data_IF_810546235850
#
_entry.id   IF_810546235850
#
_cell.length_a   1.000
_cell.length_b   1.000
_cell.length_c   1.000
_cell.angle_alpha   90.00
_cell.angle_beta   90.00
_cell.angle_gamma   90.00
#
_symmetry.space_group_name_H-M   'P 1'
#
loop_
_entity.id
_entity.type
_entity.pdbx_description
1 polymer ?
#
# COMPACT_ATOMS: atom_id res chain seq x y z
N UNK A 1 51.97 47.86 10.06
CA UNK A 1 50.94 47.64 9.57
C UNK A 1 50.55 45.58 9.25
N UNK A 2 49.52 44.75 9.52
CA UNK A 2 49.73 43.92 9.29
C UNK A 2 50.59 42.79 9.56
N UNK A 3 50.92 43.07 10.49
CA UNK A 3 51.12 41.53 11.26
C UNK A 3 50.20 40.93 11.46
N UNK A 4 50.43 38.75 11.10
CA UNK A 4 49.50 38.72 11.67
C UNK A 4 48.41 37.88 10.53
N UNK A 5 48.40 38.70 9.01
CA UNK A 5 48.22 38.21 7.44
C UNK A 5 49.16 37.24 7.27
N UNK A 6 49.05 36.11 7.08
CA UNK A 6 49.68 34.88 6.93
C UNK A 6 49.54 34.72 5.32
N UNK A 7 48.77 35.82 4.75
CA UNK A 7 48.67 35.36 3.30
C UNK A 7 49.63 36.49 2.70
N UNK A 8 50.12 37.34 3.09
CA UNK A 8 51.22 38.73 2.78
C UNK A 8 52.58 37.85 2.13
N UNK A 9 53.08 36.74 3.06
CA UNK A 9 54.35 36.25 2.96
C UNK A 9 54.02 35.53 1.48
N UNK A 10 54.06 36.12 0.13
CA UNK A 10 53.92 35.04 -0.75
C UNK A 10 54.91 34.20 -1.20
N UNK A 11 54.55 33.34 -1.75
CA UNK A 11 55.66 32.44 -2.76
C UNK A 11 55.15 32.01 -4.06
N UNK A 12 55.96 32.30 -4.80
CA UNK A 12 55.69 31.78 -6.63
C UNK A 12 57.06 31.48 -7.07
N UNK A 13 56.75 30.44 -7.91
CA UNK A 13 58.09 29.61 -8.86
C UNK A 13 57.38 29.94 -10.29
N UNK A 14 59.08 30.36 -10.84
CA UNK A 14 58.51 30.54 -12.29
C UNK A 14 59.87 29.37 -13.13
N UNK A 15 59.22 28.55 -13.59
CA UNK A 15 60.06 27.53 -14.35
C UNK A 15 60.16 28.17 -15.94
N UNK A 16 61.04 28.07 -16.51
CA UNK A 16 62.07 28.75 -18.27
C UNK A 16 62.34 27.48 -18.61
N UNK A 17 61.84 27.33 -20.24
CA UNK A 17 62.34 26.13 -20.89
C UNK A 17 62.60 26.39 -22.04
N UNK A 18 63.78 26.19 -22.63
CA UNK A 18 64.05 26.40 -24.07
C UNK A 18 63.14 25.39 -25.37
N UNK A 19 62.61 25.43 -26.13
CA UNK A 19 61.99 24.68 -27.35
C UNK A 19 63.73 23.68 -27.71
N UNK A 20 63.03 22.66 -28.32
CA UNK A 20 63.85 21.85 -29.00
C UNK A 20 64.90 22.52 -30.35
N UNK A 21 65.81 22.08 -30.51
CA UNK A 21 66.67 22.52 -31.59
C UNK A 21 67.34 24.22 -31.99
N UNK A 22 67.81 24.28 -31.02
CA UNK A 22 68.25 25.86 -30.78
C UNK A 22 67.09 26.85 -30.87
N UNK A 23 66.76 27.67 -29.28
CA UNK A 23 65.41 28.04 -29.28
C UNK A 23 64.81 29.05 -30.09
N UNK A 24 63.82 28.54 -31.05
CA UNK A 24 62.69 29.10 -31.41
C UNK A 24 61.60 29.49 -30.98
N UNK A 25 61.61 29.40 -29.36
CA UNK A 25 60.68 29.60 -28.63
C UNK A 25 61.16 29.06 -27.03
N UNK A 26 60.49 29.59 -25.99
CA UNK A 26 60.24 29.41 -24.53
C UNK A 26 59.05 28.38 -24.17
N UNK A 27 59.23 27.87 -23.00
CA UNK A 27 57.40 27.81 -22.07
C UNK A 27 58.22 28.49 -20.99
N UNK A 28 57.28 29.29 -20.35
CA UNK A 28 57.33 29.71 -19.29
C UNK A 28 56.36 29.15 -18.50
N UNK A 29 56.34 28.43 -17.12
CA UNK A 29 55.00 27.98 -16.06
C UNK A 29 55.81 28.60 -14.46
N UNK A 30 54.25 29.09 -14.40
CA UNK A 30 54.27 29.94 -12.85
C UNK A 30 53.61 29.15 -12.41
N UNK A 31 53.92 28.29 -10.51
CA UNK A 31 53.65 27.55 -9.85
C UNK A 31 53.14 28.46 -8.61
N UNK A 32 51.36 28.62 -8.26
CA UNK A 32 51.16 29.42 -7.55
C UNK A 32 50.89 28.70 -5.93
N UNK A 33 52.21 29.38 -5.08
CA UNK A 33 52.06 28.76 -3.77
C UNK A 33 50.96 29.77 -2.59
N UNK A 34 50.75 30.83 -3.06
CA UNK A 34 50.06 31.54 -2.10
C UNK A 34 48.70 32.14 -2.83
N UNK A 35 47.78 32.55 -2.39
CA UNK A 35 46.75 33.35 -3.06
C UNK A 35 47.04 34.69 -3.45
N UNK A 36 47.57 35.00 -2.70
CA UNK A 36 48.76 36.53 -3.31
C UNK A 36 49.88 36.64 -3.83
N UNK A 37 50.39 35.89 -4.07
CA UNK A 37 51.69 36.08 -5.01
C UNK A 37 51.54 36.45 -6.35
N UNK A 38 52.50 35.92 -7.19
CA UNK A 38 53.04 36.28 -8.43
C UNK A 38 51.43 35.57 -9.19
N UNK A 39 50.87 36.10 -10.66
CA UNK A 39 49.28 35.67 -10.54
C UNK A 39 49.59 35.19 -11.84
N UNK A 40 50.38 35.76 -13.13
CA UNK A 40 50.07 35.29 -14.10
C UNK A 40 51.77 35.52 -14.85
N UNK A 41 52.21 34.75 -15.68
CA UNK A 41 53.77 35.15 -15.99
C UNK A 41 53.62 35.46 -17.80
N UNK A 42 54.34 36.21 -18.43
CA UNK A 42 54.16 36.21 -20.04
C UNK A 42 55.30 36.41 -20.90
N UNK A 43 55.72 36.47 -21.85
CA UNK A 43 57.30 36.45 -22.50
C UNK A 43 57.32 37.11 -23.83
N UNK A 44 57.91 37.92 -24.48
CA UNK A 44 58.44 37.84 -25.56
C UNK A 44 59.53 37.43 -26.38
N UNK A 45 59.74 37.65 -27.53
CA UNK A 45 60.75 37.12 -28.09
C UNK A 45 61.78 38.44 -28.91
N UNK A 46 62.82 38.96 -28.32
CA UNK A 46 63.26 40.09 -28.69
C UNK A 46 63.70 39.87 -29.69
N UNK A 47 64.69 39.30 -29.97
CA UNK A 47 65.59 38.61 -31.16
C UNK A 47 66.25 36.86 -31.09
N UNK A 48 66.35 36.62 -31.89
CA UNK A 48 66.64 35.30 -31.97
C UNK A 48 66.37 34.11 -30.74
N UNK A 49 67.51 34.12 -29.73
CA UNK A 49 67.21 33.05 -28.84
C UNK A 49 67.28 34.00 -27.24
N UNK A 50 66.90 35.19 -27.69
CA UNK A 50 66.95 36.23 -26.60
C UNK A 50 65.21 36.44 -26.25
N UNK A 51 64.83 36.68 -24.95
CA UNK A 51 63.48 36.85 -24.42
C UNK A 51 63.27 37.67 -23.08
N UNK A 52 62.05 38.48 -23.07
CA UNK A 52 61.89 39.04 -22.19
C UNK A 52 60.98 38.62 -21.23
N UNK A 53 60.64 38.67 -20.01
CA UNK A 53 59.86 37.93 -19.30
C UNK A 53 59.15 39.19 -18.06
N UNK A 54 57.86 38.64 -18.23
CA UNK A 54 56.81 39.08 -17.80
C UNK A 54 56.33 38.32 -16.44
N UNK A 55 55.86 39.07 -15.33
CA UNK A 55 55.48 39.20 -14.36
C UNK A 55 54.23 39.88 -13.87
N UNK A 56 52.57 39.11 -13.60
CA UNK A 56 51.87 40.17 -13.15
C UNK A 56 51.72 39.64 -11.79
N UNK A 57 52.11 40.74 -10.66
CA UNK A 57 51.46 40.84 -9.31
C UNK A 57 50.72 41.70 -9.04
N UNK A 58 49.92 41.34 -7.51
CA UNK A 58 48.96 42.48 -7.20
C UNK A 58 49.56 44.12 -7.01
N UNK A 59 48.72 44.57 -6.72
CA UNK A 59 49.05 46.19 -6.46
C UNK A 59 49.46 45.66 -4.97
N UNK A 60 50.69 46.82 -4.79
CA UNK A 60 51.15 47.24 -3.01
C UNK A 60 52.22 46.04 -3.20
N UNK A 61 52.76 45.16 -3.91
CA UNK A 61 54.12 44.37 -4.07
C UNK A 61 55.14 45.71 -3.55
N UNK A 62 55.94 45.27 -2.67
CA UNK A 62 56.50 46.28 -1.81
C UNK A 62 58.29 46.12 -2.42
N UNK A 63 58.58 44.86 -2.00
CA UNK A 63 59.96 44.27 -1.75
C UNK A 63 60.07 42.91 -2.76
N UNK A 64 60.42 42.66 -3.81
CA UNK A 64 60.67 40.97 -4.89
C UNK A 64 62.39 40.99 -4.09
N UNK A 65 62.40 39.18 -3.64
CA UNK A 65 63.31 38.53 -3.68
C UNK A 65 63.22 37.37 -4.86
N UNK A 66 64.42 37.57 -6.19
CA UNK A 66 64.07 36.65 -6.86
C UNK A 66 65.89 35.70 -6.77
N UNK A 67 65.47 34.28 -6.93
CA UNK A 67 66.40 33.12 -6.80
C UNK A 67 66.49 32.63 -7.83
N UNK A 68 67.36 32.87 -8.67
CA UNK A 68 67.86 31.74 -10.23
C UNK A 68 68.57 30.88 -10.09
N UNK A 69 68.71 30.00 -11.02
CA UNK A 69 69.74 28.81 -11.50
C UNK A 69 69.11 28.80 -13.10
N UNK A 70 70.40 28.33 -13.67
CA UNK A 70 70.45 27.80 -14.98
C UNK A 70 71.03 26.69 -15.82
N UNK A 71 71.08 26.20 -16.93
CA UNK A 71 71.86 25.45 -17.16
C UNK A 71 72.91 25.54 -18.36
N UNK A 72 74.08 25.07 -18.46
CA UNK A 72 75.25 25.40 -19.09
C UNK A 72 75.23 26.35 -20.41
N UNK A 73 74.12 26.03 -21.17
CA UNK A 73 74.06 26.95 -22.49
C UNK A 73 72.57 27.63 -22.14
N UNK A 74 72.50 28.62 -21.26
CA UNK A 74 71.64 29.43 -20.73
C UNK A 74 71.81 30.48 -20.29
N UNK A 75 71.82 31.97 -20.23
CA UNK A 75 71.71 33.01 -19.37
C UNK A 75 70.68 33.38 -18.82
N UNK A 76 70.90 33.99 -17.75
CA UNK A 76 69.23 34.75 -16.89
C UNK A 76 69.86 36.14 -16.54
N UNK A 77 69.33 36.90 -16.99
CA UNK A 77 69.62 38.63 -16.54
C UNK A 77 68.66 39.35 -15.56
N UNK A 78 68.86 39.41 -14.37
CA UNK A 78 67.45 40.13 -13.58
C UNK A 78 67.86 41.47 -13.87
N UNK A 79 66.56 42.05 -13.98
CA UNK A 79 67.19 43.88 -14.27
C UNK A 79 66.48 44.14 -12.35
N UNK A 80 67.62 44.67 -11.81
CA UNK A 80 67.07 45.20 -10.57
C UNK A 80 65.72 46.74 -10.69
N UNK A 81 65.75 47.31 -11.51
CA UNK A 81 64.83 47.92 -11.86
C UNK A 81 64.19 47.59 -13.24
N UNK A 82 63.19 46.72 -13.46
CA UNK A 82 62.23 45.85 -14.44
C UNK A 82 61.68 47.30 -14.52
N UNK A 83 61.38 47.32 -15.95
CA UNK A 83 60.13 48.21 -16.55
C UNK A 83 58.86 48.01 -15.98
N UNK A 84 57.71 48.99 -15.69
CA UNK A 84 56.68 48.78 -14.97
C UNK A 84 55.73 49.11 -16.09
N UNK A 85 54.77 48.49 -16.29
CA UNK A 85 53.62 48.27 -17.41
C UNK A 85 52.16 47.96 -16.86
N UNK A 86 51.49 49.27 -16.81
CA UNK A 86 50.17 49.11 -16.34
C UNK A 86 49.15 47.62 -16.76
N UNK A 87 49.29 47.47 -18.10
CA UNK A 87 48.73 46.84 -19.00
C UNK A 87 49.59 45.61 -19.45
N UNK A 88 49.60 44.44 -19.97
CA UNK A 88 50.31 43.47 -20.33
C UNK A 88 50.88 43.86 -21.63
N UNK A 89 52.39 44.09 -21.71
CA UNK A 89 52.67 44.20 -22.95
C UNK A 89 52.38 43.81 -24.16
N UNK A 90 52.22 44.64 -25.60
CA UNK A 90 51.24 43.91 -26.78
C UNK A 90 52.69 43.00 -27.79
N UNK A 91 52.36 41.70 -28.28
CA UNK A 91 52.63 40.81 -28.24
C UNK A 91 53.05 40.02 -27.37
N UNK A 92 53.00 39.92 -25.76
CA UNK A 92 53.30 38.70 -24.93
C UNK A 92 52.51 37.55 -24.96
N UNK A 93 53.67 36.50 -25.29
CA UNK A 93 53.15 35.21 -25.35
C UNK A 93 52.89 34.83 -23.98
N UNK A 94 51.37 34.58 -23.21
CA UNK A 94 51.28 33.99 -22.22
C UNK A 94 51.38 32.81 -21.83
N UNK A 95 52.38 33.20 -20.63
CA UNK A 95 52.87 31.53 -19.51
C UNK A 95 51.42 30.83 -19.32
N UNK A 96 52.07 29.13 -18.13
CA UNK A 96 50.92 28.75 -18.02
C UNK A 96 51.43 28.65 -16.34
N UNK A 97 49.88 29.02 -15.65
CA UNK A 97 50.01 29.06 -14.41
C UNK A 97 48.97 28.34 -13.73
N UNK A 98 50.25 27.24 -12.67
CA UNK A 98 49.19 26.18 -12.15
C UNK A 98 49.02 26.38 -10.74
N UNK A 99 48.21 25.85 -9.57
CA UNK A 99 47.73 26.36 -8.39
C UNK A 99 48.35 24.93 -7.67
N UNK A 100 49.08 25.60 -6.59
CA UNK A 100 49.28 24.41 -5.49
C UNK A 100 48.08 24.41 -4.07
N UNK A 101 47.30 23.31 -4.38
CA UNK A 101 46.32 23.52 -3.31
C UNK A 101 47.09 22.99 -2.18
N UNK A 102 46.50 23.58 -1.25
CA UNK A 102 47.17 23.68 0.48
C UNK A 102 45.85 23.91 1.43
N UNK A 103 46.45 24.19 2.51
CA UNK A 103 44.95 24.89 4.07
C UNK A 103 44.54 26.23 3.26
N UNK A 104 45.45 26.76 2.76
CA UNK A 104 45.13 28.17 2.15
C UNK A 104 44.45 28.38 0.95
N UNK A 105 44.72 27.47 -0.10
CA UNK A 105 44.07 27.08 -1.09
C UNK A 105 43.53 25.71 -1.25
N UNK A 106 42.41 25.65 -0.93
CA UNK A 106 41.49 24.44 -1.54
C UNK A 106 40.72 24.01 -2.65
N UNK A 107 41.05 22.84 -2.87
CA UNK A 107 39.82 22.42 -4.46
C UNK A 107 38.99 22.75 -3.93
N UNK A 108 38.41 23.15 -5.25
CA UNK A 108 36.80 23.04 -4.95
C UNK A 108 36.19 21.80 -5.98
N UNK A 109 34.86 21.06 -6.34
CA UNK A 109 34.53 20.06 -6.62
C UNK A 109 34.92 19.75 -7.92
N UNK A 110 34.80 21.20 -8.57
CA UNK A 110 35.88 20.98 -10.03
C UNK A 110 37.20 21.16 -10.21
N UNK A 111 37.60 21.45 -9.17
CA UNK A 111 39.26 21.46 -9.34
C UNK A 111 39.34 19.51 -9.22
N UNK A 112 39.09 18.79 -8.57
CA UNK A 112 39.02 17.49 -8.17
C UNK A 112 38.29 16.67 -8.88
N UNK A 113 36.96 16.79 -9.96
CA UNK A 113 36.50 15.87 -10.89
C UNK A 113 35.55 15.50 -10.04
N UNK A 114 34.96 16.00 -8.66
CA UNK A 114 33.81 15.24 -7.25
C UNK A 114 32.62 15.64 -7.73
N UNK A 115 31.87 15.11 -7.42
CA UNK A 115 30.50 15.09 -7.03
C UNK A 115 29.67 16.57 -6.01
N UNK A 116 29.32 17.48 -7.25
CA UNK A 116 28.75 18.48 -6.30
C UNK A 116 28.07 18.33 -4.63
N UNK A 117 28.09 19.04 -3.69
CA UNK A 117 27.05 19.02 -2.69
C UNK A 117 25.51 19.77 -3.41
N UNK A 118 25.56 20.42 -4.16
CA UNK A 118 24.27 20.70 -4.80
C UNK A 118 23.06 19.78 -4.96
N UNK A 119 23.99 18.67 -5.40
CA UNK A 119 23.68 17.53 -6.49
C UNK A 119 24.56 17.31 -7.73
N UNK A 120 24.33 16.69 -8.65
CA UNK A 120 24.95 16.26 -10.09
C UNK A 120 25.01 15.40 -10.25
N UNK A 121 25.86 15.01 -11.57
CA UNK A 121 24.79 13.52 -12.28
C UNK A 121 26.73 12.64 -12.17
N UNK A 122 26.56 11.69 -12.00
CA UNK A 122 27.20 10.42 -11.58
C UNK A 122 26.94 9.85 -13.46
N UNK A 123 28.21 9.53 -14.15
CA UNK A 123 28.50 9.09 -15.45
C UNK A 123 28.87 7.46 -15.06
N UNK A 124 28.51 7.01 -14.35
CA UNK A 124 29.05 5.46 -13.80
C UNK A 124 28.31 4.49 -12.87
N UNK A 125 28.55 3.64 -11.88
CA UNK A 125 27.81 3.42 -11.02
C UNK A 125 28.03 3.52 -9.55
N UNK A 126 27.24 3.46 -8.64
CA UNK A 126 26.83 3.52 -7.43
C UNK A 126 26.83 2.61 -6.44
N UNK A 127 28.56 1.62 -5.78
CA UNK A 127 28.50 1.05 -5.01
C UNK A 127 28.63 1.53 -3.46
N UNK A 128 27.48 1.20 -2.73
CA UNK A 128 27.49 1.49 -1.42
C UNK A 128 28.10 -0.08 -0.26
N UNK A 129 28.72 0.15 0.05
CA UNK A 129 28.76 -1.16 0.69
C UNK A 129 29.83 -1.83 0.28
N UNK A 130 29.59 -2.48 -1.11
CA UNK A 130 30.48 -3.34 -2.05
C UNK A 130 30.65 -2.88 -2.90
N UNK A 131 31.63 -3.62 -4.23
CA UNK A 131 31.79 -3.15 -5.20
C UNK A 131 31.02 -3.14 -6.34
N UNK A 132 30.30 -2.89 -7.20
CA UNK A 132 28.83 -2.65 -7.55
C UNK A 132 29.73 -2.95 -9.27
N UNK A 133 28.97 -4.44 -8.82
CA UNK A 133 29.25 -5.22 -9.86
C UNK A 133 27.99 -5.82 -10.38
N UNK A 134 26.76 -4.42 -11.05
CA UNK A 134 25.93 -4.42 -11.37
C UNK A 134 26.04 -4.06 -13.29
N UNK A 135 26.81 -2.89 -13.11
CA UNK A 135 27.45 -2.55 -14.90
C UNK A 135 26.77 -1.28 -14.85
N UNK A 136 27.02 -0.47 -15.76
CA UNK A 136 26.20 0.73 -16.33
C UNK A 136 25.75 1.54 -15.09
N UNK A 137 24.52 2.43 -14.91
CA UNK A 137 24.39 3.02 -14.21
C UNK A 137 23.55 2.54 -12.59
N UNK A 138 24.08 2.40 -11.82
CA UNK A 138 22.98 1.16 -10.80
C UNK A 138 23.33 1.59 -9.42
N UNK A 139 22.66 1.20 -8.34
CA UNK A 139 22.68 1.39 -6.83
C UNK A 139 22.72 0.17 -6.00
N UNK A 140 24.25 -0.50 -5.24
CA UNK A 140 24.81 -1.71 -4.17
C UNK A 140 24.19 -1.39 -3.38
N UNK A 141 23.78 -2.30 -2.01
CA UNK A 141 23.62 -1.67 -0.82
C UNK A 141 25.04 -2.35 0.24
N UNK A 142 25.05 -2.04 1.29
CA UNK A 142 26.42 -3.01 1.68
C UNK A 142 26.35 -4.25 3.16
N UNK A 143 25.37 -4.47 2.85
CA UNK A 143 25.20 -5.94 3.62
C UNK A 143 24.95 -7.06 1.80
N UNK A 144 24.67 -8.09 2.01
CA UNK A 144 24.66 -8.94 0.62
C UNK A 144 22.82 -8.69 0.80
N UNK A 145 21.97 -8.65 1.52
CA UNK A 145 20.61 -8.33 1.63
C UNK A 145 19.81 -8.04 1.97
N UNK A 146 20.19 -6.55 2.56
CA UNK A 146 19.15 -5.85 3.18
C UNK A 146 19.12 -4.27 2.40
N UNK A 147 17.94 -3.69 2.49
CA UNK A 147 18.10 -2.61 1.34
C UNK A 147 16.34 -1.62 1.35
N UNK A 148 17.09 -0.59 1.41
CA UNK A 148 15.75 0.42 1.26
C UNK A 148 16.10 0.18 -0.56
N UNK A 149 14.90 -0.49 -1.06
CA UNK A 149 14.64 -0.21 -2.99
C UNK A 149 13.26 0.60 -2.43
N UNK A 150 13.76 1.98 -2.60
CA UNK A 150 12.91 2.84 -3.75
C UNK A 150 12.51 2.29 -4.39
N UNK A 151 11.15 1.61 -4.55
CA UNK A 151 10.85 0.68 -5.59
C UNK A 151 10.09 1.75 -6.22
N UNK A 152 10.07 3.09 -6.16
CA UNK A 152 10.00 4.09 -6.81
C UNK A 152 9.83 5.43 -6.82
N UNK A 153 8.94 6.41 -7.74
CA UNK A 153 8.59 7.75 -7.35
C UNK A 153 7.08 7.44 -6.68
N UNK A 154 7.09 8.34 -5.34
CA UNK A 154 6.05 7.50 -4.50
C UNK A 154 5.86 6.25 -3.83
N UNK A 155 7.04 5.64 -4.06
CA UNK A 155 6.89 4.25 -4.28
C UNK A 155 8.41 3.38 -3.35
N UNK A 156 8.13 2.62 -2.10
CA UNK A 156 9.29 2.42 -1.20
C UNK A 156 9.20 1.02 -1.17
N UNK A 157 10.07 0.41 -1.73
CA UNK A 157 10.57 -1.39 -1.13
C UNK A 157 11.15 -1.57 -0.34
N UNK A 158 11.04 -2.37 0.87
CA UNK A 158 11.45 -2.96 2.10
C UNK A 158 12.01 -4.16 1.79
N UNK A 159 13.58 -4.33 1.84
CA UNK A 159 14.22 -5.65 2.42
C UNK A 159 14.79 -5.95 3.24
N UNK A 160 14.91 -6.67 4.05
CA UNK A 160 15.44 -7.22 5.37
C UNK A 160 16.06 -8.52 5.61
N UNK A 161 17.34 -8.50 5.42
CA UNK A 161 18.35 -10.14 5.78
C UNK A 161 17.32 -11.29 5.01
N UNK A 162 17.14 -10.28 2.91
CA UNK A 162 16.74 -11.10 2.23
C UNK A 162 15.09 -11.38 2.36
N UNK A 163 14.23 -10.67 3.15
CA UNK A 163 12.77 -11.01 3.42
C UNK A 163 12.28 -9.55 2.66
N UNK A 164 11.42 -9.66 1.70
CA UNK A 164 10.81 -8.59 1.19
C UNK A 164 9.72 -8.39 2.38
N UNK A 165 9.22 -7.23 2.93
CA UNK A 165 8.16 -7.29 4.02
C UNK A 165 7.23 -6.52 3.27
N UNK A 166 7.40 -5.01 2.93
CA UNK A 166 6.49 -4.27 2.83
C UNK A 166 6.91 -3.44 1.34
N UNK A 167 6.00 -3.09 0.88
CA UNK A 167 5.39 -2.06 -0.52
C UNK A 167 4.26 -0.86 0.04
N UNK A 168 4.93 0.10 -0.03
CA UNK A 168 4.67 1.64 0.09
C UNK A 168 3.76 2.04 -1.30
N UNK A 169 2.38 2.76 -1.63
CA UNK A 169 2.58 3.21 -2.95
C UNK A 169 1.50 4.45 -3.02
N UNK A 170 1.21 5.17 -3.86
CA UNK A 170 0.57 6.23 -3.88
C UNK A 170 -1.40 5.44 -3.95
N UNK A 171 -2.07 5.58 -2.81
CA UNK A 171 -3.52 5.45 -2.38
C UNK A 171 -3.57 3.76 -2.28
N UNK A 172 -3.07 3.25 -1.61
CA UNK A 172 -2.50 1.34 -0.65
C UNK A 172 -1.09 1.23 -0.39
N UNK A 173 -1.29 0.05 0.41
CA UNK A 173 -0.25 -0.43 0.87
C UNK A 173 -0.22 -1.73 0.81
N UNK A 174 0.94 -2.71 0.74
CA UNK A 174 1.30 -4.28 0.64
C UNK A 174 2.31 -4.48 1.79
N UNK A 175 1.54 -5.89 2.52
CA UNK A 175 2.12 -6.59 3.69
C UNK A 175 2.83 -7.58 2.72
N UNK A 176 3.23 -8.35 3.23
CA UNK A 176 4.31 -9.76 2.56
C UNK A 176 4.77 -10.47 3.30
N UNK A 177 4.18 -11.07 4.99
CA UNK A 177 3.70 -11.63 5.68
C UNK A 177 2.40 -12.31 5.63
N UNK A 178 1.52 -12.55 6.74
CA UNK A 178 -0.05 -12.86 6.13
C UNK A 178 -0.80 -11.64 5.82
N UNK A 179 -0.47 -12.34 4.50
CA UNK A 179 -1.82 -10.92 3.55
C UNK A 179 -3.13 -11.60 4.01
N UNK A 180 -4.29 -10.40 2.98
CA UNK A 180 -5.04 -10.98 2.95
C UNK A 180 -5.37 -10.48 1.80
N UNK A 181 -5.88 -11.50 0.70
CA UNK A 181 -5.38 -12.33 -0.53
C UNK A 181 -6.63 -12.74 -1.53
N UNK A 182 -6.16 -13.03 -2.56
CA UNK A 182 -6.72 -14.33 -3.80
C UNK A 182 -6.26 -14.57 -5.03
N UNK A 183 -6.18 -15.91 -6.11
CA UNK A 183 -5.81 -16.61 -7.24
C UNK A 183 -6.25 -16.98 -8.69
N UNK A 184 -6.69 -18.16 -8.69
CA UNK A 184 -7.01 -18.20 -10.17
C UNK A 184 -8.69 -18.38 -10.35
N UNK A 185 -9.27 -17.42 -9.14
CA UNK A 185 -10.79 -16.80 -9.15
C UNK A 185 -10.92 -15.70 -8.17
N UNK A 186 -11.12 -14.41 -9.06
CA UNK A 186 -10.87 -13.21 -8.33
C UNK A 186 -12.00 -13.29 -6.88
N UNK A 187 -11.15 -12.67 -5.95
CA UNK A 187 -11.51 -12.27 -4.32
C UNK A 187 -11.95 -10.88 -4.22
N UNK A 188 -12.84 -10.36 -4.46
CA UNK A 188 -13.52 -8.79 -4.69
C UNK A 188 -13.80 -8.41 -3.11
N UNK A 189 -13.43 -7.25 -2.54
CA UNK A 189 -13.99 -6.57 -1.80
C UNK A 189 -14.71 -5.20 -2.15
N UNK A 190 -15.55 -4.99 -2.45
CA UNK A 190 -16.30 -3.76 -2.95
C UNK A 190 -17.03 -2.79 -2.63
N UNK A 191 -17.34 -1.40 -2.34
CA UNK A 191 -17.75 -0.65 -2.29
C UNK A 191 -18.84 -0.04 -3.59
N UNK A 192 -20.22 0.31 -3.60
CA UNK A 192 -20.56 0.94 -4.30
C UNK A 192 -20.90 2.26 -3.96
N UNK A 193 -20.26 2.73 -2.54
CA UNK A 193 -20.37 4.02 -2.37
C UNK A 193 -21.95 4.43 -1.25
N UNK A 194 -22.64 3.65 -1.98
CA UNK A 194 -24.03 3.90 -1.67
C UNK A 194 -25.13 3.08 -0.35
N UNK A 195 -23.72 2.48 0.44
CA UNK A 195 -24.51 1.45 1.83
C UNK A 195 -24.25 3.12 2.79
N UNK A 196 -25.05 2.86 3.47
CA UNK A 196 -25.85 3.65 4.61
C UNK A 196 -24.61 3.61 5.68
N UNK A 197 -23.57 2.38 5.77
CA UNK A 197 -23.42 1.96 6.56
C UNK A 197 -21.92 0.78 6.31
N UNK A 198 -20.62 1.06 6.49
CA UNK A 198 -19.58 0.31 6.37
C UNK A 198 -19.51 -1.40 6.57
N UNK A 199 -19.03 -2.43 6.01
CA UNK A 199 -19.13 -3.86 5.87
C UNK A 199 -17.67 -4.27 6.87
N UNK A 200 -17.59 -5.65 7.20
CA UNK A 200 -16.53 -6.08 7.63
C UNK A 200 -16.70 -7.87 7.59
N UNK A 201 -15.09 -7.96 7.30
CA UNK A 201 -15.23 -9.51 7.26
C UNK A 201 -13.71 -10.03 8.46
N UNK A 202 -14.37 -10.60 9.33
CA UNK A 202 -13.14 -10.55 10.30
C UNK A 202 -13.20 -12.26 11.14
N UNK A 203 -11.68 -12.72 10.99
CA UNK A 203 -11.10 -13.62 11.64
C UNK A 203 -10.57 -13.21 13.16
N UNK A 204 -10.83 -13.98 13.89
CA UNK A 204 -10.97 -13.76 15.72
C UNK A 204 -11.14 -14.85 16.48
N UNK A 205 -10.74 -14.85 17.42
CA UNK A 205 -11.18 -16.17 18.61
C UNK A 205 -11.30 -15.60 19.84
N UNK A 206 -11.71 -15.66 21.19
CA UNK A 206 -11.48 -15.88 22.54
C UNK A 206 -10.61 -16.62 23.57
N UNK A 207 -9.85 -17.42 22.45
CA UNK A 207 -8.71 -18.04 23.58
C UNK A 207 -9.30 -19.31 24.66
N UNK A 208 -10.66 -19.29 24.72
CA UNK A 208 -11.48 -20.37 25.55
C UNK A 208 -12.32 -20.96 24.78
N UNK A 209 -13.67 -20.36 24.74
CA UNK A 209 -15.36 -21.23 24.28
C UNK A 209 -15.10 -20.71 22.85
N UNK A 210 -14.50 -20.05 22.45
CA UNK A 210 -14.54 -19.91 20.83
C UNK A 210 -13.05 -19.42 20.30
N UNK A 211 -12.48 -20.83 20.43
CA UNK A 211 -10.65 -21.08 19.99
C UNK A 211 -10.82 -19.97 18.30
N UNK A 212 -11.99 -20.78 17.33
CA UNK A 212 -11.91 -19.76 15.82
C UNK A 212 -12.90 -19.29 15.79
N UNK A 213 -13.74 -17.91 15.18
CA UNK A 213 -14.27 -17.45 14.30
C UNK A 213 -14.32 -16.64 13.53
N UNK A 214 -15.29 -16.87 12.54
CA UNK A 214 -14.84 -16.21 11.48
C UNK A 214 -16.32 -15.62 11.02
N UNK A 215 -16.29 -14.23 10.96
CA UNK A 215 -17.02 -13.22 11.12
C UNK A 215 -17.72 -12.34 10.11
N UNK A 216 -18.82 -11.72 9.78
CA UNK A 216 -19.36 -10.38 9.01
C UNK A 216 -20.25 -9.88 9.75
N UNK A 217 -19.95 -8.64 9.57
CA UNK A 217 -21.20 -7.88 10.47
C UNK A 217 -20.65 -6.41 9.36
N UNK A 218 -21.56 -5.51 10.18
CA UNK A 218 -21.67 -3.57 9.83
C UNK A 218 -21.29 -2.72 10.97
N UNK A 219 -21.67 -1.46 10.67
CA UNK A 219 -21.80 -0.56 11.54
C UNK A 219 -22.89 -0.89 13.23
N UNK A 220 -23.69 -1.89 12.91
CA UNK A 220 -24.82 -2.06 13.67
C UNK A 220 -24.97 -2.94 14.48
N UNK A 221 -24.16 -4.24 13.82
CA UNK A 221 -23.77 -5.29 14.67
C UNK A 221 -23.28 -6.77 13.51
N UNK A 222 -22.95 -7.96 14.37
CA UNK A 222 -22.67 -9.15 13.35
C UNK A 222 -23.90 -9.87 13.09
N UNK A 223 -23.55 -10.11 11.42
CA UNK A 223 -25.14 -11.03 10.99
C UNK A 223 -25.10 -12.05 11.26
N UNK A 224 -23.82 -12.79 10.92
CA UNK A 224 -23.41 -14.39 11.03
C UNK A 224 -22.47 -14.35 11.26
N UNK A 225 -21.35 -15.68 12.20
CA UNK A 225 -20.03 -16.24 12.10
C UNK A 225 -19.66 -17.95 12.13
N UNK A 226 -19.35 -18.38 11.46
CA UNK A 226 -18.82 -20.11 12.10
C UNK A 226 -17.80 -19.51 13.17
N UNK A 227 -17.95 -21.04 13.89
CA UNK A 227 -16.99 -20.78 14.89
C UNK A 227 -16.51 -21.92 14.80
N UNK A 228 -15.23 -22.71 15.72
CA UNK A 228 -15.09 -24.16 16.40
C UNK A 228 -15.02 -23.74 18.37
N UNK A 229 -15.40 -24.85 18.52
CA UNK A 229 -15.79 -24.82 19.97
C UNK A 229 -14.16 -25.65 20.85
N UNK A 230 -14.79 -25.16 21.88
CA UNK A 230 -13.66 -25.80 22.52
C UNK A 230 -13.22 -27.40 22.48
N UNK A 231 -14.49 -27.96 22.60
CA UNK A 231 -14.83 -29.58 22.21
C UNK A 231 -14.46 -29.84 20.62
N UNK A 232 -13.98 -28.76 19.98
CA UNK A 232 -13.37 -28.77 18.76
C UNK A 232 -14.64 -29.15 17.09
N UNK A 233 -15.88 -29.10 18.30
CA UNK A 233 -17.51 -29.01 17.45
C UNK A 233 -17.56 -27.78 16.49
N UNK A 234 -18.23 -28.00 15.55
CA UNK A 234 -18.00 -26.35 14.75
C UNK A 234 -19.78 -25.73 15.03
N UNK A 235 -19.56 -24.31 15.03
CA UNK A 235 -21.46 -24.16 15.00
C UNK A 235 -21.33 -22.86 14.00
N UNK A 236 -22.14 -22.92 13.24
CA UNK A 236 -22.46 -21.53 12.16
C UNK A 236 -24.14 -21.36 13.09
N UNK A 237 -24.01 -19.56 12.97
CA UNK A 237 -25.16 -19.24 14.01
C UNK A 237 -25.31 -17.72 13.17
N UNK A 238 -26.66 -17.52 12.80
CA UNK A 238 -27.17 -15.96 12.09
C UNK A 238 -28.03 -15.43 12.99
N UNK A 239 -27.71 -14.21 13.00
CA UNK A 239 -28.64 -13.03 13.95
C UNK A 239 -29.87 -12.53 12.77
N UNK A 240 -30.78 -13.90 12.49
CA UNK A 240 -32.16 -13.38 12.23
C UNK A 240 -32.38 -14.58 11.40
N UNK A 241 -32.89 -14.43 10.14
CA UNK A 241 -33.87 -15.58 9.64
C UNK A 241 -33.08 -16.05 8.56
N UNK A 242 -32.81 -17.27 8.45
CA UNK A 242 -32.30 -18.00 7.42
C UNK A 242 -33.11 -18.61 6.72
N UNK A 243 -33.48 -17.77 5.26
CA UNK A 243 -34.50 -18.35 4.12
C UNK A 243 -33.45 -18.92 2.75
N UNK A 244 -33.73 -19.80 3.12
CA UNK A 244 -33.12 -20.72 1.57
C UNK A 244 -34.16 -20.50 0.38
N UNK A 245 -33.70 -20.74 -1.18
CA UNK A 245 -34.49 -20.56 -2.00
C UNK A 245 -35.09 -22.11 -1.92
N UNK A 246 -34.85 -22.54 -1.53
CA UNK A 246 -35.68 -24.53 -1.92
C UNK A 246 -34.94 -25.33 -0.17
N UNK A 247 -36.45 -25.09 0.32
CA UNK A 247 -36.35 -26.10 2.19
C UNK A 247 -36.63 -27.83 1.71
N UNK A 248 -36.89 -27.98 0.40
CA UNK A 248 -36.51 -29.62 -0.48
C UNK A 248 -35.93 -30.50 0.72
N UNK A 249 -34.69 -30.17 1.14
CA UNK A 249 -34.11 -31.00 2.34
C UNK A 249 -34.59 -30.81 3.34
N UNK A 250 -34.85 -29.90 4.07
CA UNK A 250 -35.94 -29.69 5.24
C UNK A 250 -36.81 -30.53 4.96
N UNK A 251 -37.88 -30.23 4.20
CA UNK A 251 -39.18 -31.00 4.00
C UNK A 251 -38.95 -32.29 3.62
N UNK A 252 -38.12 -32.93 2.95
CA UNK A 252 -38.32 -34.46 2.87
C UNK A 252 -37.41 -34.66 4.70
N UNK A 253 -36.64 -34.16 5.49
CA UNK A 253 -36.44 -35.00 6.45
C UNK A 253 -37.59 -34.83 7.92
N UNK A 254 -37.95 -33.56 7.51
CA UNK A 254 -39.00 -32.85 8.68
C UNK A 254 -40.44 -33.56 7.84
N UNK A 255 -40.76 -33.39 6.96
CA UNK A 255 -42.36 -33.49 6.11
C UNK A 255 -42.62 -35.07 5.85
N UNK A 256 -41.45 -35.35 5.61
CA UNK A 256 -41.19 -37.22 4.84
C UNK A 256 -41.10 -37.95 5.88
N UNK A 257 -41.04 -37.64 7.34
CA UNK A 257 -40.73 -39.12 8.28
C UNK A 257 -41.94 -39.29 8.78
N UNK A 258 -42.90 -39.50 7.51
CA UNK A 258 -43.96 -40.68 7.79
C UNK A 258 -45.18 -39.60 8.65
N UNK A 259 -44.60 -39.05 9.17
CA UNK A 259 -46.09 -38.25 10.50
C UNK A 259 -46.34 -36.65 9.72
N UNK A 260 -45.92 -35.63 8.77
CA UNK A 260 -46.58 -34.83 8.64
C UNK A 260 -46.86 -35.03 7.25
N UNK A 261 -48.22 -34.21 7.19
CA UNK A 261 -48.96 -33.78 6.23
C UNK A 261 -48.98 -32.68 5.80
N UNK A 262 -48.97 -32.07 4.64
CA UNK A 262 -49.56 -30.74 4.32
C UNK A 262 -50.75 -30.19 4.74
N UNK A 263 -51.12 -29.06 5.16
CA UNK A 263 -52.56 -28.55 5.45
C UNK A 263 -53.62 -28.79 4.70
N UNK A 264 -53.36 -29.38 2.84
CA UNK A 264 -54.42 -30.06 2.81
C UNK A 264 -54.24 -31.41 2.71
N UNK A 265 -53.47 -32.35 2.72
CA UNK A 265 -53.63 -33.77 3.15
C UNK A 265 -54.10 -33.96 4.73
N UNK A 266 -53.59 -33.15 5.41
CA UNK A 266 -54.34 -33.25 6.86
C UNK A 266 -55.61 -32.66 6.85
N UNK A 267 -56.15 -31.65 5.93
CA UNK A 267 -57.58 -31.18 5.96
C UNK A 267 -57.91 -32.44 5.47
N UNK A 268 -58.16 -33.15 4.18
CA UNK A 268 -58.34 -34.60 3.92
C UNK A 268 -58.45 -35.34 4.28
N UNK A 269 -57.75 -35.96 5.65
CA UNK A 269 -57.04 -37.32 6.11
C UNK A 269 -58.11 -36.92 7.58
N UNK A 270 -58.32 -36.15 8.39
CA UNK A 270 -58.10 -35.93 9.55
C UNK A 270 -59.93 -34.97 9.85
N UNK A 271 -60.37 -35.35 11.12
CA UNK A 271 -61.94 -34.69 11.09
C UNK A 271 -61.74 -33.56 11.83
N UNK A 272 -61.28 -32.58 11.37
CA UNK A 272 -60.78 -31.24 11.65
C UNK A 272 -62.10 -30.24 12.86
N UNK A 273 -63.22 -30.85 13.13
CA UNK A 273 -64.45 -30.45 13.84
C UNK A 273 -65.48 -31.08 14.02
N UNK A 274 -66.45 -31.09 14.62
CA UNK A 274 -67.81 -32.01 15.32
C UNK A 274 -68.37 -30.84 15.82
N UNK A 275 -69.78 -31.01 15.04
CA UNK A 275 -71.27 -29.78 15.31
C UNK A 275 -72.01 -30.37 15.34
N UNK A 276 -73.05 -30.38 15.72
CA UNK A 276 -74.58 -30.66 15.62
C UNK A 276 -75.01 -29.24 14.18
N UNK A 277 -76.02 -30.21 13.36
CA UNK A 277 -76.33 -29.54 12.48
C UNK A 277 -77.25 -28.75 12.55
N UNK A 278 -78.05 -28.48 11.53
CA UNK A 278 -79.68 -27.54 11.44
C UNK A 278 -80.61 -28.97 12.06
N UNK A 279 -81.67 -27.88 12.96
CA UNK A 279 -82.35 -28.80 13.44
C UNK A 279 -83.68 -29.47 12.43
N UNK A 280 -83.63 -30.63 12.37
CA UNK A 280 -84.51 -31.43 11.76
C UNK A 280 -85.72 -32.18 12.44
N UNK A 281 -86.77 -31.48 11.87
CA UNK A 281 -88.50 -31.84 12.55
C UNK A 281 -88.98 -32.37 11.44
N UNK A 282 -89.10 -33.82 12.12
CA UNK A 282 -89.87 -34.56 11.19
C UNK A 282 -91.52 -34.68 10.97
N UNK A 283 -91.89 -33.54 11.52
CA UNK A 283 -92.97 -33.40 12.20
C UNK A 283 -93.43 -33.45 13.28
N UNK A 284 -94.94 -33.71 13.97
CA UNK A 284 -95.24 -34.70 15.36
C UNK A 284 -95.34 -36.13 14.79
N UNK A 285 -95.33 -36.76 15.99
CA UNK A 285 -95.60 -38.22 15.84
C UNK A 285 -96.05 -38.42 17.30
N UNK A 286 -96.18 -39.56 17.43
CA UNK A 286 -97.36 -40.52 18.71
C UNK A 286 -96.29 -40.33 19.90
N UNK A 287 -96.75 -40.88 20.83
CA UNK A 287 -95.55 -41.12 22.24
C UNK A 287 -94.78 -42.06 22.33
N UNK A 288 -95.19 -43.27 21.06
CA UNK A 288 -93.88 -44.29 21.18
C UNK A 288 -92.52 -43.77 19.91
N UNK A 289 -92.68 -42.48 18.89
CA UNK A 289 -92.16 -41.83 18.26
C UNK A 289 -91.33 -43.00 17.10
N UNK A 290 -90.48 -42.43 16.32
CA UNK A 290 -89.67 -43.51 15.67
C UNK A 290 -89.04 -44.14 16.03
N UNK A 291 -89.29 -46.13 15.82
CA UNK A 291 -88.49 -46.80 16.31
C UNK A 291 -86.85 -46.09 16.58
N UNK A 292 -86.39 -45.39 15.72
CA UNK A 292 -85.35 -44.80 15.81
C UNK A 292 -84.76 -43.55 15.34
N UNK A 293 -83.35 -43.21 15.76
CA UNK A 293 -83.40 -41.51 15.28
C UNK A 293 -82.96 -41.31 13.80
N UNK A 294 -83.52 -40.39 13.15
CA UNK A 294 -82.84 -40.52 11.77
C UNK A 294 -81.39 -40.72 11.17
N UNK A 295 -80.56 -41.30 10.34
CA UNK A 295 -79.46 -42.08 10.23
C UNK A 295 -79.00 -40.74 10.52
N UNK A 296 -77.73 -40.69 11.42
CA UNK A 296 -76.37 -39.65 11.42
C UNK A 296 -76.84 -38.54 12.63
N UNK A 297 -77.92 -38.61 12.88
CA UNK A 297 -79.05 -37.90 13.77
C UNK A 297 -78.69 -38.11 15.43
N UNK A 298 -78.66 -37.39 16.41
CA UNK A 298 -79.45 -37.83 17.92
C UNK A 298 -80.56 -36.82 18.54
N UNK A 299 -81.46 -37.36 19.28
CA UNK A 299 -82.05 -36.12 20.38
C UNK A 299 -81.82 -34.84 20.47
N UNK A 300 -82.26 -33.94 20.70
CA UNK A 300 -81.65 -32.65 21.12
C UNK A 300 -82.98 -32.15 21.73
N UNK A 301 -83.83 -32.49 21.61
CA UNK A 301 -85.19 -31.71 21.90
C UNK A 301 -86.54 -32.72 22.16
N UNK A 302 -87.09 -33.09 23.08
CA UNK A 302 -88.45 -33.73 23.25
C UNK A 302 -89.49 -32.33 24.16
N UNK A 303 -90.62 -32.28 23.27
CA UNK A 303 -91.27 -31.48 23.96
C UNK A 303 -92.79 -32.09 23.72
N UNK A 304 -93.68 -31.96 24.58
CA UNK A 304 -94.78 -32.24 24.71
C UNK A 304 -95.69 -31.70 24.11
N UNK A 305 -96.69 -31.72 22.98
CA UNK A 305 -97.73 -30.55 22.23
C UNK A 305 -98.62 -30.69 23.51
N UNK A 306 -99.10 -29.45 23.80
CA UNK A 306 -99.95 -29.21 24.85
C UNK A 306 -101.34 -29.45 24.32
N UNK A 307 -101.83 -29.70 23.00
CA UNK A 307 -102.98 -29.67 22.35
C UNK A 307 -103.46 -30.94 22.38
N UNK A 308 -102.60 -31.89 22.18
CA UNK A 308 -102.80 -33.27 22.18
C UNK A 308 -102.67 -34.02 23.19
N UNK A 309 -103.50 -35.21 23.51
CA UNK A 309 -103.06 -35.86 24.92
C UNK A 309 -102.11 -36.78 24.77
N UNK A 310 -101.54 -37.39 23.21
CA UNK A 310 -100.38 -37.91 22.82
C UNK A 310 -99.27 -37.66 22.05
N UNK A 311 -99.20 -36.40 21.89
CA UNK A 311 -98.27 -35.92 20.91
C UNK A 311 -96.79 -35.43 21.23
N UNK A 312 -96.02 -36.11 20.55
CA UNK A 312 -94.45 -34.95 20.89
C UNK A 312 -93.97 -34.92 19.80
N UNK A 313 -93.41 -33.68 19.99
CA UNK A 313 -92.10 -33.43 18.94
C UNK A 313 -90.36 -33.54 18.95
N UNK A 314 -90.33 -34.39 18.34
CA UNK A 314 -88.85 -34.54 18.80
C UNK A 314 -88.15 -33.82 17.77
N UNK A 315 -87.35 -32.44 18.31
CA UNK A 315 -85.96 -32.24 17.86
C UNK A 315 -84.99 -32.77 17.30
N UNK A 316 -84.41 -33.80 15.87
CA UNK A 316 -83.27 -33.98 16.00
C UNK A 316 -81.98 -33.27 15.93
N UNK A 317 -80.82 -33.36 15.85
CA UNK A 317 -79.31 -32.82 14.89
C UNK A 317 -78.67 -33.72 14.50
N UNK A 318 -78.25 -33.73 13.57
CA UNK A 318 -77.34 -34.66 12.42
C UNK A 318 -75.84 -34.49 13.21
N UNK A 319 -75.46 -35.26 13.84
CA UNK A 319 -73.70 -35.15 14.09
C UNK A 319 -73.17 -34.97 12.79
N UNK A 320 -72.45 -33.93 12.79
CA UNK A 320 -71.98 -33.77 11.63
C UNK A 320 -70.20 -33.83 11.57
N UNK A 321 -69.35 -33.86 10.81
CA UNK A 321 -68.00 -33.73 10.69
C UNK A 321 -67.36 -32.65 9.45
N UNK A 322 -66.51 -32.20 10.15
CA UNK A 322 -65.74 -31.31 8.95
C UNK A 322 -64.62 -32.10 8.70
N UNK A 323 -64.35 -33.03 7.31
CA UNK A 323 -63.56 -33.37 7.11
C UNK A 323 -62.93 -33.05 5.47
N UNK A 324 -61.68 -32.92 4.84
CA UNK A 324 -61.87 -32.29 3.82
C UNK A 324 -62.07 -30.58 3.63
N UNK A 325 -63.10 -29.93 2.70
CA UNK A 325 -63.44 -28.86 2.64
C UNK A 325 -64.83 -29.02 2.55
N UNK A 326 -65.67 -29.79 4.23
CA UNK A 326 -67.08 -29.46 3.77
C UNK A 326 -67.62 -30.09 5.29
N UNK A 327 -68.94 -30.02 5.87
CA UNK A 327 -69.42 -30.56 6.66
C UNK A 327 -70.01 -32.22 5.97
N UNK A 328 -69.71 -33.03 6.56
CA UNK A 328 -70.57 -34.03 6.46
C UNK A 328 -71.29 -34.97 7.26
N UNK A 329 -72.58 -35.19 7.50
CA UNK A 329 -73.32 -35.85 8.68
C UNK A 329 -72.92 -37.87 8.64
N UNK A 330 -72.54 -37.80 9.37
CA UNK A 330 -72.07 -38.97 10.12
C UNK A 330 -73.24 -40.16 8.79
N UNK A 331 -72.93 -41.21 8.54
CA UNK A 331 -74.07 -42.29 8.57
C UNK A 331 -74.18 -43.25 9.58
N UNK A 332 -75.60 -43.12 10.37
CA UNK A 332 -75.83 -44.10 11.36
C UNK A 332 -75.37 -45.30 11.13
#
# INVERSE_FOLDING_TARGET
>A
FNVGSFEQPTISELVLRAGNGSPVGITATLWKRSPNGVLECAWINTSGDNYDIYVRINQYAYWLIAQYDYTGNANVTLYSAPEYSETKPANATNGQTYTLYNSMMKPTAGDVDALSVNGGRLNGALGIGTDNALGGNSIVLGDNDTGLKQNGDGILDIFANNQHTVRVAPGEMIVLGAIRAGNGKKLSLTSTNNSALNAGFNLWGDGGNRPTVIELGDDQGWHLYSQRNPDGSIQFVVNGQVIPDNYGNFDARYLTSGNVYTKGESDNRYVQNIQRGAPVWPGKVDEYGPAEAPAGCFLTQARHDPTTAYGVTFGYRPLQMWVGNGWRTING
#
